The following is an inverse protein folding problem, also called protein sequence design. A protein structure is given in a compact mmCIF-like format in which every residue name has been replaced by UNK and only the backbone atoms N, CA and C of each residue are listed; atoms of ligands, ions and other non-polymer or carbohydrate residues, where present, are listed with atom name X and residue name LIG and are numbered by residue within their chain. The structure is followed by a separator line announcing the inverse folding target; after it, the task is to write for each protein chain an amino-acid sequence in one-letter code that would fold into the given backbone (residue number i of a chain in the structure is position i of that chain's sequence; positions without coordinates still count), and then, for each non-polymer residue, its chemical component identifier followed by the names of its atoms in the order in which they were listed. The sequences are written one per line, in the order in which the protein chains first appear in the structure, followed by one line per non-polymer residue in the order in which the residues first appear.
data_IF_832925699878
#
_entry.id   IF_832925699878
#
_cell.length_a   1.000
_cell.length_b   1.000
_cell.length_c   1.000
_cell.angle_alpha   90.00
_cell.angle_beta   90.00
_cell.angle_gamma   90.00
#
_symmetry.space_group_name_H-M   'P 1'
#
loop_
_entity.id
_entity.type
_entity.pdbx_description
1 polymer ?
#
# COMPACT_ATOMS: atom_id res chain seq x y z
N UNK A 1 -49.15 50.42 17.68
CA UNK A 1 -49.19 49.05 17.51
C UNK A 1 -48.66 49.09 16.14
N UNK A 2 -47.50 48.14 15.86
CA UNK A 2 -46.81 48.02 14.52
C UNK A 2 -47.35 46.64 13.56
N UNK A 3 -47.80 47.27 12.02
CA UNK A 3 -48.29 46.45 11.75
C UNK A 3 -47.49 45.86 10.61
N UNK A 4 -46.39 45.10 11.37
CA UNK A 4 -45.35 44.46 9.64
C UNK A 4 -46.56 43.55 8.63
N UNK A 5 -46.74 44.21 7.83
CA UNK A 5 -47.02 44.13 6.38
C UNK A 5 -46.50 42.81 5.83
N UNK A 6 -47.92 41.84 5.27
CA UNK A 6 -47.50 40.50 5.13
C UNK A 6 -46.96 40.16 4.20
N UNK A 7 -46.02 41.22 3.32
CA UNK A 7 -44.84 40.43 2.61
C UNK A 7 -43.66 40.35 3.22
N UNK A 8 -43.79 41.62 4.78
CA UNK A 8 -42.01 41.41 5.50
C UNK A 8 -41.91 39.77 6.07
N UNK A 9 -42.73 39.30 6.54
CA UNK A 9 -43.26 37.72 6.65
C UNK A 9 -42.66 36.55 5.83
N UNK A 10 -43.35 36.74 4.47
CA UNK A 10 -42.81 36.22 3.40
C UNK A 10 -41.37 35.94 2.95
N UNK A 11 -40.97 37.39 2.83
CA UNK A 11 -39.19 37.38 2.77
C UNK A 11 -38.48 36.56 3.89
N UNK A 12 -38.93 37.28 5.08
CA UNK A 12 -37.90 36.20 6.33
C UNK A 12 -38.47 34.93 6.35
N UNK A 13 -39.37 34.51 5.98
CA UNK A 13 -39.57 33.02 5.55
C UNK A 13 -38.87 32.54 4.50
N UNK A 14 -38.27 33.17 3.10
CA UNK A 14 -38.17 32.64 1.88
C UNK A 14 -36.52 33.30 2.45
N UNK A 15 -35.60 33.85 3.04
CA UNK A 15 -34.57 33.80 3.85
C UNK A 15 -34.33 32.71 4.66
N UNK A 16 -35.01 32.74 5.10
CA UNK A 16 -34.68 31.57 6.49
C UNK A 16 -34.52 30.01 5.20
N UNK A 17 -35.59 29.93 4.66
CA UNK A 17 -35.69 28.83 4.20
C UNK A 17 -34.23 28.30 2.88
N UNK A 18 -34.07 29.50 2.35
CA UNK A 18 -32.61 29.54 1.43
C UNK A 18 -31.52 29.56 2.49
N UNK A 19 -31.32 29.78 3.43
CA UNK A 19 -30.25 29.23 4.89
C UNK A 19 -29.84 28.05 4.86
N UNK A 20 -31.64 27.21 5.38
CA UNK A 20 -31.88 26.37 5.41
C UNK A 20 -31.28 25.26 4.65
N UNK A 21 -31.68 25.49 2.96
CA UNK A 21 -31.09 24.81 1.69
C UNK A 21 -29.52 25.12 1.86
N UNK A 22 -29.22 26.09 1.91
CA UNK A 22 -27.75 26.31 1.70
C UNK A 22 -26.80 25.77 3.02
N UNK A 23 -27.64 25.45 4.34
CA UNK A 23 -26.90 24.53 4.91
C UNK A 23 -27.01 22.98 5.00
N UNK A 24 -28.12 22.69 4.27
CA UNK A 24 -28.45 21.29 3.96
C UNK A 24 -27.37 20.92 2.65
N UNK A 25 -27.07 21.95 1.69
CA UNK A 25 -26.04 21.76 0.40
C UNK A 25 -24.70 21.24 1.05
N UNK A 26 -24.68 22.73 2.30
CA UNK A 26 -23.37 22.30 2.66
C UNK A 26 -22.92 21.21 3.77
N UNK A 27 -23.95 20.53 4.53
CA UNK A 27 -23.91 19.54 5.31
C UNK A 27 -23.91 18.39 4.12
N UNK A 28 -24.31 18.03 3.11
CA UNK A 28 -24.23 17.04 1.77
C UNK A 28 -22.87 17.02 1.68
N UNK A 29 -22.48 18.04 1.08
CA UNK A 29 -21.17 17.92 0.59
C UNK A 29 -20.15 18.00 1.64
N UNK A 30 -20.24 18.41 3.01
CA UNK A 30 -19.35 17.41 4.07
C UNK A 30 -19.60 16.26 3.92
N UNK A 31 -20.80 15.67 4.15
CA UNK A 31 -21.15 14.54 4.42
C UNK A 31 -21.30 13.63 2.95
N UNK A 32 -20.11 13.60 1.93
CA UNK A 32 -19.41 13.35 0.86
C UNK A 32 -18.10 13.45 0.56
N UNK A 33 -17.07 14.13 1.64
CA UNK A 33 -15.86 14.08 1.94
C UNK A 33 -15.55 12.73 2.70
N UNK A 34 -16.31 12.02 3.44
CA UNK A 34 -15.95 10.53 3.71
C UNK A 34 -15.58 9.15 3.02
N UNK A 35 -16.15 9.44 1.66
CA UNK A 35 -15.73 8.90 0.48
C UNK A 35 -14.45 9.56 -0.15
N UNK A 36 -14.28 10.47 -0.34
CA UNK A 36 -13.07 10.53 -0.75
C UNK A 36 -11.81 11.11 -0.13
N UNK A 37 -12.17 10.81 1.22
CA UNK A 37 -11.06 10.46 1.99
C UNK A 37 -10.19 9.24 1.63
N UNK A 38 -11.18 8.27 1.14
CA UNK A 38 -10.58 7.11 1.48
C UNK A 38 -9.19 7.06 -0.09
N UNK A 39 -10.10 7.36 -1.01
CA UNK A 39 -9.23 7.58 -2.16
C UNK A 39 -8.05 8.67 -2.13
N UNK A 40 -8.18 9.64 -1.04
CA UNK A 40 -7.03 10.53 -1.21
C UNK A 40 -5.71 9.86 -0.12
N UNK A 41 -6.56 8.82 0.97
CA UNK A 41 -5.32 8.33 1.72
C UNK A 41 -4.84 7.22 1.15
N UNK A 42 -5.60 6.32 -0.11
CA UNK A 42 -4.86 5.25 -0.95
C UNK A 42 -4.03 6.05 -1.76
N UNK A 43 -4.38 7.94 -2.50
CA UNK A 43 -3.48 8.14 -3.48
C UNK A 43 -2.33 8.80 -3.05
N UNK A 44 -2.21 9.31 -1.58
CA UNK A 44 -0.96 9.26 -0.77
C UNK A 44 -0.08 8.29 -0.01
N UNK A 45 -0.70 7.00 -0.27
CA UNK A 45 0.05 5.83 -0.14
C UNK A 45 0.29 4.88 -1.39
N UNK A 46 0.30 5.80 -2.38
CA UNK A 46 0.78 4.80 -3.45
C UNK A 46 2.02 5.45 -3.68
N UNK A 47 3.09 4.55 -3.19
CA UNK A 47 4.49 4.15 -3.42
C UNK A 47 4.75 3.70 -5.16
N UNK A 48 4.90 4.88 -5.75
CA UNK A 48 5.52 4.47 -6.92
C UNK A 48 7.11 3.64 -7.13
N UNK A 49 6.94 3.12 -7.87
CA UNK A 49 8.43 1.80 -8.53
C UNK A 49 9.54 3.06 -8.25
N UNK A 50 9.69 4.12 -8.62
CA UNK A 50 10.77 4.81 -8.09
C UNK A 50 10.84 5.69 -6.64
N UNK A 51 9.55 5.24 -5.51
CA UNK A 51 10.03 5.53 -4.34
C UNK A 51 10.37 4.51 -3.58
N UNK A 52 10.08 3.05 -4.22
CA UNK A 52 10.77 1.74 -3.53
C UNK A 52 11.88 1.64 -4.42
N UNK A 53 12.39 2.05 -5.57
CA UNK A 53 13.49 1.95 -6.56
C UNK A 53 14.47 2.60 -6.32
N UNK A 54 15.59 2.86 -5.51
CA UNK A 54 16.16 3.60 -5.52
C UNK A 54 17.83 3.66 -7.14
N UNK A 55 18.14 2.29 -7.07
CA UNK A 55 19.08 1.73 -8.02
C UNK A 55 18.32 0.37 -8.64
N UNK A 56 18.42 -0.21 -9.80
CA UNK A 56 18.22 -1.17 -10.54
C UNK A 56 19.56 -1.62 -11.00
N UNK A 57 20.47 -2.71 -11.31
CA UNK A 57 21.31 -2.74 -12.37
C UNK A 57 20.89 -2.91 -13.76
N UNK A 58 21.13 -2.38 -14.92
CA UNK A 58 21.68 -2.34 -16.48
C UNK A 58 20.38 -3.76 -16.75
N UNK A 59 19.96 -3.70 -17.56
CA UNK A 59 19.54 -4.97 -18.31
C UNK A 59 18.59 -5.55 -17.98
N UNK A 60 17.66 -5.20 -16.94
CA UNK A 60 16.81 -6.49 -16.12
C UNK A 60 17.16 -7.28 -15.23
N UNK A 61 18.63 -7.48 -15.34
CA UNK A 61 19.69 -8.56 -14.49
C UNK A 61 18.81 -8.94 -13.03
N UNK A 62 18.37 -7.76 -12.54
CA UNK A 62 17.75 -7.82 -10.74
C UNK A 62 16.29 -8.24 -10.84
N UNK A 63 15.57 -8.41 -12.13
CA UNK A 63 14.17 -8.43 -11.66
C UNK A 63 13.98 -10.31 -12.56
N UNK A 64 13.44 -10.73 -11.82
CA UNK A 64 13.15 -12.26 -11.75
C UNK A 64 11.86 -12.70 -11.54
N UNK A 65 11.53 -13.11 -12.85
CA UNK A 65 9.54 -13.74 -13.56
C UNK A 65 9.65 -14.75 -12.21
N UNK A 66 8.73 -14.72 -11.39
CA UNK A 66 8.33 -15.42 -10.83
C UNK A 66 6.91 -16.20 -10.59
N UNK A 67 7.04 -17.08 -10.15
CA UNK A 67 5.38 -17.46 -9.91
C UNK A 67 4.70 -17.42 -8.16
N UNK A 68 3.86 -16.77 -8.42
CA UNK A 68 3.63 -16.97 -6.65
C UNK A 68 2.15 -17.64 -6.82
N UNK A 69 2.67 -18.18 -5.08
CA UNK A 69 1.13 -19.47 -4.83
C UNK A 69 -0.21 -18.61 -4.54
N UNK A 70 -1.04 -19.23 -5.32
CA UNK A 70 -2.60 -19.10 -4.99
C UNK A 70 -2.49 -18.78 -3.60
N UNK A 71 -3.83 -18.19 -3.32
CA UNK A 71 -3.83 -17.62 -2.33
C UNK A 71 -3.42 -16.30 -1.31
N UNK A 72 -1.55 -15.97 -1.87
CA UNK A 72 -1.35 -14.72 -1.45
C UNK A 72 -1.78 -13.08 -2.21
N UNK A 73 -2.15 -12.31 -1.37
CA UNK A 73 -2.20 -11.08 -1.26
C UNK A 73 -0.80 -10.08 -0.99
N UNK A 74 0.28 -10.22 -2.20
CA UNK A 74 1.33 -9.28 -2.33
C UNK A 74 0.83 -8.06 -2.82
N UNK A 75 1.57 -6.74 -1.69
CA UNK A 75 1.47 -5.61 -2.04
C UNK A 75 3.01 -4.73 -2.44
N UNK A 76 3.34 -3.82 -3.51
CA UNK A 76 4.51 -3.61 -3.69
C UNK A 76 5.31 -3.37 -2.62
N UNK A 77 6.40 -3.67 -2.26
CA UNK A 77 7.88 -3.71 -1.71
C UNK A 77 7.43 -4.96 -0.51
N UNK A 78 6.28 -5.99 -0.60
CA UNK A 78 6.36 -6.72 0.51
C UNK A 78 7.51 -7.73 0.11
N UNK A 79 7.78 -8.12 1.38
CA UNK A 79 9.46 -9.38 1.62
C UNK A 79 8.80 -10.40 1.38
N UNK A 80 9.50 -11.38 0.23
CA UNK A 80 8.90 -12.35 0.01
C UNK A 80 9.93 -13.45 0.42
N UNK A 81 9.50 -15.03 0.03
CA UNK A 81 10.34 -16.06 0.42
C UNK A 81 9.78 -17.44 -0.82
N UNK A 82 10.97 -17.93 -0.99
CA UNK A 82 10.59 -19.35 -2.06
C UNK A 82 10.65 -20.35 -1.11
N UNK A 83 9.02 -21.24 -1.18
CA UNK A 83 9.17 -22.34 -0.84
C UNK A 83 9.77 -23.49 -0.97
N UNK A 84 10.88 -24.45 -0.84
CA UNK A 84 11.31 -24.88 -1.35
C UNK A 84 10.89 -26.32 -2.03
N UNK A 85 9.75 -26.79 -1.81
CA UNK A 85 8.87 -27.64 -2.11
C UNK A 85 8.31 -27.30 -3.38
N UNK A 86 7.71 -26.35 -3.70
CA UNK A 86 6.76 -26.29 -4.90
C UNK A 86 7.53 -25.30 -5.68
N UNK A 87 8.55 -24.76 -5.16
CA UNK A 87 9.44 -23.17 -6.03
C UNK A 87 8.49 -21.90 -6.35
N UNK A 88 7.84 -22.09 -5.57
CA UNK A 88 6.67 -20.91 -5.42
C UNK A 88 6.62 -20.04 -4.16
N UNK A 89 6.46 -18.79 -4.85
CA UNK A 89 6.88 -17.55 -3.66
C UNK A 89 5.53 -17.18 -3.17
N UNK A 90 6.02 -17.05 -1.86
CA UNK A 90 4.83 -16.39 -0.72
C UNK A 90 5.54 -15.55 0.08
N UNK A 91 4.60 -14.97 0.86
CA UNK A 91 5.00 -13.94 1.59
C UNK A 91 6.56 -14.50 2.67
N UNK A 92 7.01 -13.65 3.11
CA UNK A 92 8.22 -14.25 4.09
C UNK A 92 7.33 -15.08 5.83
N UNK A 93 7.93 -16.02 6.06
CA UNK A 93 7.51 -16.60 7.25
C UNK A 93 8.99 -17.04 8.19
N UNK A 94 8.58 -16.37 9.21
CA UNK A 94 10.26 -16.62 9.62
C UNK A 94 10.07 -17.80 10.04
N UNK A 95 9.16 -18.03 10.98
CA UNK A 95 9.04 -19.29 11.42
C UNK A 95 8.80 -21.02 10.83
N UNK A 96 8.73 -20.88 9.32
CA UNK A 96 8.61 -21.73 8.80
C UNK A 96 10.01 -22.47 8.57
N UNK A 97 9.96 -23.83 8.50
CA UNK A 97 10.70 -24.49 8.04
C UNK A 97 11.14 -25.14 6.55
N UNK A 98 10.04 -24.49 5.64
CA UNK A 98 9.80 -25.17 4.04
C UNK A 98 10.14 -24.28 3.38
N UNK A 99 11.46 -23.44 3.71
CA UNK A 99 11.85 -22.73 2.41
C UNK A 99 11.53 -21.22 2.90
N UNK A 100 10.68 -20.93 3.29
CA UNK A 100 9.64 -19.71 3.66
C UNK A 100 9.93 -18.27 4.50
N UNK A 101 11.29 -19.51 5.32
CA UNK A 101 11.36 -18.41 6.28
C UNK A 101 12.76 -17.19 5.74
N UNK A 102 13.28 -18.11 4.49
CA UNK A 102 14.59 -17.24 3.65
C UNK A 102 14.09 -16.25 3.25
N UNK A 103 14.03 -14.97 3.05
CA UNK A 103 13.79 -13.79 2.30
C UNK A 103 15.03 -13.64 1.19
N UNK A 104 13.80 -13.77 0.36
CA UNK A 104 14.50 -14.07 -1.23
C UNK A 104 14.60 -12.37 -2.17
N UNK A 105 14.13 -11.33 -1.67
CA UNK A 105 13.83 -10.57 -2.34
C UNK A 105 12.41 -9.79 -2.07
N UNK A 106 11.85 -8.77 -2.48
CA UNK A 106 10.90 -7.70 -2.96
C UNK A 106 10.13 -8.05 -4.07
N UNK A 107 8.72 -7.10 -4.13
CA UNK A 107 7.83 -7.89 -4.81
C UNK A 107 7.53 -6.42 -5.37
N UNK A 108 7.56 -6.63 -7.01
CA UNK A 108 7.70 -5.04 -7.81
C UNK A 108 6.17 -4.29 -8.33
N UNK A 109 5.01 -5.44 -8.06
CA UNK A 109 4.23 -4.97 -8.73
C UNK A 109 3.14 -5.70 -7.50
N UNK A 110 1.82 -4.70 -7.43
CA UNK A 110 0.87 -5.65 -6.70
C UNK A 110 0.24 -7.11 -7.46
N UNK A 111 0.14 -7.96 -6.33
CA UNK A 111 -0.73 -9.19 -6.78
C UNK A 111 -1.28 -9.76 -5.56
N UNK A 112 -2.47 -10.30 -6.27
CA UNK A 112 -3.36 -10.59 -6.08
C UNK A 112 -3.41 -12.39 -6.56
N UNK A 113 -2.80 -13.16 -5.77
CA UNK A 113 -2.64 -14.63 -6.65
C UNK A 113 -4.20 -14.98 -6.44
N UNK A 114 -5.42 -15.15 -7.04
CA UNK A 114 -6.66 -16.02 -7.26
C UNK A 114 -6.11 -17.18 -7.57
N UNK A 115 -4.85 -17.40 -8.61
CA UNK A 115 -5.01 -18.56 -8.66
C UNK A 115 -3.16 -18.34 -9.05
N UNK A 116 -2.07 -19.47 -9.60
CA UNK A 116 -0.82 -19.10 -9.74
C UNK A 116 -0.79 -18.36 -10.52
N UNK A 117 0.08 -16.82 -10.06
CA UNK A 117 0.13 -15.99 -10.90
C UNK A 117 1.51 -15.21 -11.44
N UNK A 118 1.89 -15.22 -12.57
CA UNK A 118 3.39 -14.36 -13.06
C UNK A 118 3.19 -13.06 -11.80
N UNK A 119 4.65 -12.94 -11.38
CA UNK A 119 5.23 -11.56 -10.61
C UNK A 119 6.43 -11.39 -10.74
N UNK A 120 6.79 -10.27 -10.85
CA UNK A 120 8.41 -9.83 -10.81
C UNK A 120 8.63 -9.50 -9.47
N UNK A 121 9.71 -9.75 -9.12
CA UNK A 121 10.72 -9.52 -8.08
C UNK A 121 11.48 -9.26 -8.33
N UNK A 122 12.56 -8.50 -7.30
CA UNK A 122 13.58 -8.23 -7.36
C UNK A 122 14.31 -9.48 -6.11
N UNK A 123 15.32 -10.19 -6.77
CA UNK A 123 15.88 -10.74 -6.46
C UNK A 123 17.38 -10.73 -5.72
N UNK A 124 18.33 -9.78 -6.63
CA UNK A 124 19.75 -9.19 -6.55
C UNK A 124 19.77 -7.50 -6.78
N UNK A 125 21.12 -7.21 -5.86
CA UNK A 125 21.42 -6.00 -6.70
C UNK A 125 20.50 -4.94 -6.91
N UNK A 126 19.84 -4.24 -5.63
CA UNK A 126 18.91 -3.40 -5.36
C UNK A 126 19.18 -2.71 -4.46
N UNK A 127 18.40 -1.55 -4.10
CA UNK A 127 18.75 -0.72 -3.04
C UNK A 127 16.85 -0.58 -2.86
N UNK A 128 16.29 -0.93 -1.64
CA UNK A 128 14.97 -0.51 -1.12
C UNK A 128 15.01 0.37 -0.16
N UNK A 129 13.80 1.26 -0.10
CA UNK A 129 13.94 2.43 0.80
C UNK A 129 13.10 1.35 1.91
N UNK A 130 13.22 1.83 3.37
CA UNK A 130 12.89 1.05 4.67
C UNK A 130 11.30 1.41 4.46
N UNK A 131 11.01 3.18 4.51
CA UNK A 131 9.69 3.18 4.23
C UNK A 131 8.51 2.34 3.83
N UNK A 132 9.13 1.87 2.15
CA UNK A 132 8.40 1.03 1.57
C UNK A 132 8.20 -0.19 1.34
N UNK A 133 9.75 -0.82 2.22
CA UNK A 133 9.52 -2.45 2.18
C UNK A 133 7.85 -2.84 3.60
N UNK A 134 7.23 -3.95 2.97
CA UNK A 134 6.05 -4.36 3.68
C UNK A 134 6.78 -5.76 4.55
N UNK A 135 6.71 -5.60 5.80
CA UNK A 135 6.92 -7.14 6.57
C UNK A 135 5.96 -7.82 6.71
N UNK A 136 6.00 -9.18 6.74
CA UNK A 136 5.06 -10.04 7.00
C UNK A 136 4.63 -9.28 8.74
N UNK A 137 3.08 -9.62 8.88
CA UNK A 137 2.30 -9.46 10.14
C UNK A 137 2.71 -10.18 11.50
N UNK A 138 3.00 -9.44 12.47
CA UNK A 138 3.66 -10.15 13.71
C UNK A 138 5.50 -10.60 13.59
N UNK A 139 6.13 -9.89 12.29
CA UNK A 139 7.73 -10.39 12.65
C UNK A 139 8.07 -9.34 13.86
N UNK A 140 9.16 -10.32 14.54
CA UNK A 140 9.74 -9.66 15.39
C UNK A 140 11.10 -9.13 15.27
N UNK A 141 11.86 -7.98 15.74
CA UNK A 141 12.93 -7.15 15.27
C UNK A 141 14.37 -7.91 14.87
N UNK A 142 14.34 -8.90 15.87
CA UNK A 142 15.51 -10.30 15.48
C UNK A 142 15.11 -10.88 13.89
N UNK A 143 13.75 -11.32 13.69
CA UNK A 143 13.56 -12.23 12.47
C UNK A 143 14.00 -10.77 11.63
N UNK A 144 12.97 -9.70 11.60
CA UNK A 144 13.37 -8.74 11.06
C UNK A 144 15.33 -8.66 10.42
N UNK A 145 15.74 -8.20 11.64
CA UNK A 145 16.98 -7.83 11.28
C UNK A 145 18.02 -9.20 10.67
N UNK A 146 17.88 -10.44 11.00
CA UNK A 146 17.97 -11.70 10.07
C UNK A 146 17.60 -11.53 8.35
N UNK A 147 15.97 -11.31 8.32
CA UNK A 147 15.87 -11.13 6.93
C UNK A 147 16.27 -9.91 6.30
N UNK A 148 16.86 -9.35 7.08
CA UNK A 148 17.82 -8.10 5.99
C UNK A 148 19.25 -8.46 6.10
N UNK A 149 19.62 -9.47 6.77
CA UNK A 149 21.28 -9.64 6.48
C UNK A 149 20.99 -10.40 5.09
N UNK A 150 19.54 -11.59 5.07
CA UNK A 150 19.59 -12.46 3.93
C UNK A 150 19.34 -11.95 2.58
N UNK A 151 18.73 -11.00 2.57
CA UNK A 151 18.70 -9.77 1.94
C UNK A 151 20.18 -8.72 1.56
N UNK A 152 20.59 -8.47 2.49
CA UNK A 152 21.91 -7.75 2.37
C UNK A 152 22.96 -9.14 1.48
N UNK A 153 22.99 -10.41 2.15
CA UNK A 153 23.89 -11.39 1.16
C UNK A 153 23.43 -11.52 -0.46
N UNK A 154 22.56 -11.25 -0.70
CA UNK A 154 22.05 -10.74 -2.33
C UNK A 154 21.69 -10.07 -2.81
N UNK A 155 22.92 -8.46 -2.21
CA UNK A 155 23.32 -7.30 -2.66
C UNK A 155 21.85 -6.53 -2.80
N UNK A 156 21.27 -7.13 -1.81
CA UNK A 156 19.53 -5.84 -1.74
C UNK A 156 19.75 -5.31 -0.47
N UNK A 157 20.33 -3.70 -0.37
CA UNK A 157 20.23 -2.95 0.53
C UNK A 157 18.85 -2.36 1.05
N UNK A 158 18.67 -2.42 2.25
CA UNK A 158 17.25 -1.58 2.57
C UNK A 158 18.26 0.05 2.87
N UNK A 159 17.78 0.76 2.48
CA UNK A 159 18.12 1.73 3.02
C UNK A 159 17.27 2.87 4.24
N UNK A 160 17.26 3.61 5.18
CA UNK A 160 16.75 4.27 6.13
C UNK A 160 16.86 5.62 5.28
N UNK A 161 15.34 6.08 4.50
CA UNK A 161 15.13 7.17 4.46
C UNK A 161 15.63 8.53 5.48
N UNK A 162 16.50 8.99 5.63
CA UNK A 162 16.90 10.38 6.45
C UNK A 162 15.35 11.55 6.34
#
# INVERSE_FOLDING_TARGET
MNERTTTDLETDNLTKYRNEVLELIRLCNLSRMPEKIGEFIEQSTSLAHGDLLKYEASSLYSRDQITVAKGQNLKLGTVVAKKTEDGFIRVLNPTGTDGTQTAIGAILSDVNATENAKAVIITRGAILADHAVVWPANITEEQKAEAIKQLEARGIIIRKGV
#
